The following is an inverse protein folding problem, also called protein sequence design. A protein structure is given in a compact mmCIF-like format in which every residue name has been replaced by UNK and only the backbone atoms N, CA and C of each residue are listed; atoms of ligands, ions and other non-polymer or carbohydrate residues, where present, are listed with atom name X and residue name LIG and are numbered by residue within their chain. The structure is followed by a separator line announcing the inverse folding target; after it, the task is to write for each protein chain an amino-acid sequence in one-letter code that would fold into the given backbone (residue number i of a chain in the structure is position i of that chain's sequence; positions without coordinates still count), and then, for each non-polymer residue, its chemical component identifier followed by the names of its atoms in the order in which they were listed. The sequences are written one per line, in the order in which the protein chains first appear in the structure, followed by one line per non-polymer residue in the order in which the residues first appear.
data_IF_257211664240
#
_entry.id   IF_257211664240
#
_cell.length_a   1.000
_cell.length_b   1.000
_cell.length_c   1.000
_cell.angle_alpha   90.00
_cell.angle_beta   90.00
_cell.angle_gamma   90.00
#
_symmetry.space_group_name_H-M   'P 1'
#
loop_
_entity.id
_entity.type
_entity.pdbx_description
1 polymer ?
#
# COMPACT_ATOMS: atom_id res chain seq x y z
N UNK A 1 -5.01 -64.77 -61.21
CA UNK A 1 -4.31 -65.71 -60.85
C UNK A 1 -2.76 -65.41 -60.61
N UNK A 2 -1.92 -65.62 -59.70
CA UNK A 2 -0.94 -66.18 -59.13
C UNK A 2 0.14 -64.83 -57.82
N UNK A 3 -0.31 -65.37 -56.90
CA UNK A 3 0.42 -64.68 -55.58
C UNK A 3 1.48 -65.32 -55.55
N UNK A 4 2.46 -64.36 -54.83
CA UNK A 4 3.38 -64.73 -53.95
C UNK A 4 4.96 -65.23 -54.19
N UNK A 5 5.85 -64.42 -53.69
CA UNK A 5 6.96 -65.10 -52.73
C UNK A 5 7.89 -63.76 -52.04
N UNK A 6 7.58 -64.13 -50.87
CA UNK A 6 8.51 -64.21 -50.02
C UNK A 6 9.99 -63.62 -49.43
N UNK A 7 9.66 -62.65 -48.56
CA UNK A 7 10.32 -62.49 -47.58
C UNK A 7 12.33 -62.18 -47.52
N UNK A 8 12.78 -60.87 -47.04
CA UNK A 8 14.00 -60.94 -45.77
C UNK A 8 13.65 -59.68 -45.12
N UNK A 9 13.82 -60.39 -43.81
CA UNK A 9 13.63 -59.63 -42.61
C UNK A 9 15.26 -58.35 -42.28
N UNK A 10 13.89 -57.75 -41.74
CA UNK A 10 15.46 -56.53 -40.69
C UNK A 10 14.93 -56.37 -39.97
N UNK A 11 15.40 -56.78 -38.37
CA UNK A 11 14.30 -56.30 -37.59
C UNK A 11 15.04 -54.96 -36.61
N UNK A 12 14.29 -54.15 -36.43
CA UNK A 12 15.21 -52.77 -36.01
C UNK A 12 14.41 -52.11 -34.97
N UNK A 13 14.73 -52.26 -33.13
CA UNK A 13 14.15 -52.29 -32.11
C UNK A 13 13.28 -50.68 -31.75
N UNK A 14 12.07 -51.26 -31.10
CA UNK A 14 11.45 -50.30 -30.54
C UNK A 14 12.33 -49.33 -29.73
N UNK A 15 12.12 -48.26 -29.90
CA UNK A 15 12.35 -46.66 -28.74
C UNK A 15 11.06 -46.08 -28.78
N UNK A 16 10.77 -46.76 -27.44
CA UNK A 16 9.32 -45.57 -26.91
C UNK A 16 9.96 -44.80 -26.02
N UNK A 17 10.30 -43.40 -26.60
CA UNK A 17 11.08 -42.11 -25.70
C UNK A 17 9.88 -41.74 -24.83
N UNK A 18 9.56 -42.20 -23.62
CA UNK A 18 9.24 -41.53 -23.07
C UNK A 18 9.66 -39.99 -22.69
N UNK A 19 8.42 -38.79 -23.12
CA UNK A 19 8.96 -37.86 -22.59
C UNK A 19 8.85 -37.29 -21.05
N UNK A 20 9.42 -37.23 -19.93
CA UNK A 20 8.99 -36.58 -18.82
C UNK A 20 8.55 -35.08 -19.01
N UNK A 21 7.33 -35.15 -18.95
CA UNK A 21 7.04 -33.43 -18.64
C UNK A 21 7.20 -32.82 -17.45
N UNK A 22 8.39 -32.28 -17.48
CA UNK A 22 8.39 -31.47 -16.27
C UNK A 22 7.31 -30.52 -16.35
N UNK A 23 6.39 -30.15 -15.33
CA UNK A 23 5.73 -29.52 -14.54
C UNK A 23 7.04 -28.55 -14.20
N UNK A 24 7.11 -27.13 -14.97
CA UNK A 24 7.66 -26.35 -14.03
C UNK A 24 6.45 -25.40 -13.72
N UNK A 25 7.06 -25.38 -12.46
CA UNK A 25 6.37 -24.68 -10.97
C UNK A 25 5.98 -23.23 -11.31
N UNK A 26 4.86 -22.91 -11.83
CA UNK A 26 4.57 -21.71 -11.49
C UNK A 26 5.40 -20.75 -10.12
N UNK A 27 6.26 -20.13 -10.70
CA UNK A 27 6.31 -18.94 -9.55
C UNK A 27 5.44 -17.82 -9.69
N UNK A 28 4.81 -17.90 -8.69
CA UNK A 28 3.52 -16.64 -8.20
C UNK A 28 4.85 -15.58 -7.78
N UNK A 29 5.10 -14.62 -8.35
CA UNK A 29 5.61 -13.30 -8.27
C UNK A 29 4.70 -12.55 -7.25
N UNK A 30 4.91 -12.22 -6.07
CA UNK A 30 4.84 -11.45 -5.00
C UNK A 30 4.24 -10.12 -5.61
N UNK A 31 2.85 -9.30 -5.75
CA UNK A 31 2.98 -8.19 -6.58
C UNK A 31 4.06 -7.20 -5.61
N UNK A 32 4.39 -6.56 -6.67
CA UNK A 32 5.70 -5.84 -6.77
C UNK A 32 5.42 -4.31 -5.99
N UNK A 33 6.00 -4.03 -5.41
CA UNK A 33 5.54 -2.87 -4.66
C UNK A 33 5.09 -1.45 -5.89
N UNK A 34 5.93 -1.68 -7.00
CA UNK A 34 5.30 -0.59 -8.43
C UNK A 34 3.64 -1.14 -8.69
N UNK A 35 3.38 -2.48 -9.12
CA UNK A 35 2.41 -2.68 -9.03
C UNK A 35 1.15 -2.28 -8.45
N UNK A 36 1.21 -2.26 -6.88
CA UNK A 36 0.35 -1.23 -5.94
C UNK A 36 0.69 0.38 -6.58
N UNK A 37 1.44 0.78 -6.96
CA UNK A 37 1.10 2.36 -7.22
C UNK A 37 0.38 2.32 -8.56
N UNK A 38 0.37 1.85 -9.06
CA UNK A 38 -0.82 1.57 -10.34
C UNK A 38 -2.45 1.77 -10.06
N UNK A 39 -2.77 0.64 -9.35
CA UNK A 39 -3.85 1.33 -8.22
C UNK A 39 -4.08 2.30 -7.72
N UNK A 40 -4.47 3.90 -8.08
CA UNK A 40 -4.76 5.03 -7.06
C UNK A 40 -5.00 4.64 -5.98
N UNK A 41 -4.71 4.88 -4.60
CA UNK A 41 -5.13 5.22 -3.19
C UNK A 41 -6.54 4.30 -2.88
N UNK A 42 -6.55 3.50 -1.88
CA UNK A 42 -7.99 3.02 -1.57
C UNK A 42 -8.43 3.67 -0.39
N UNK A 43 -9.61 4.77 -0.51
CA UNK A 43 -10.23 5.88 0.07
C UNK A 43 -10.86 5.28 1.26
N UNK A 44 -10.15 5.58 2.62
CA UNK A 44 -10.77 5.46 4.28
C UNK A 44 -11.65 6.64 4.83
N UNK A 45 -12.57 7.29 3.61
CA UNK A 45 -13.41 8.25 4.18
C UNK A 45 -12.75 9.79 4.12
N UNK A 46 -13.05 10.46 5.24
CA UNK A 46 -12.39 12.11 5.63
C UNK A 46 -11.53 11.94 6.84
N UNK A 47 -11.53 10.72 7.72
CA UNK A 47 -10.87 10.67 8.67
C UNK A 47 -10.26 9.22 9.06
N UNK A 48 -8.91 8.91 10.09
CA UNK A 48 -9.28 7.97 10.85
C UNK A 48 -8.68 8.15 12.54
N UNK A 49 -8.99 7.21 13.28
CA UNK A 49 -8.93 6.88 14.45
C UNK A 49 -7.78 5.92 15.17
N UNK A 50 -7.42 5.24 14.42
CA UNK A 50 -6.44 4.10 14.73
C UNK A 50 -5.20 4.47 13.94
N UNK A 51 -5.46 4.34 12.41
CA UNK A 51 -4.11 4.34 11.82
C UNK A 51 -4.61 4.06 10.18
N UNK A 52 -4.04 5.11 8.99
CA UNK A 52 -4.09 5.01 7.59
C UNK A 52 -2.85 4.40 7.05
N UNK A 53 -2.92 2.89 6.66
CA UNK A 53 -1.75 2.15 5.96
C UNK A 53 -1.45 2.38 5.16
N UNK A 54 -0.17 1.75 4.10
CA UNK A 54 0.47 1.80 3.05
C UNK A 54 -0.68 1.67 1.98
N UNK A 55 -0.42 2.72 0.95
CA UNK A 55 -1.51 2.49 -0.07
C UNK A 55 -3.04 3.01 0.20
N UNK A 56 -3.35 3.58 1.37
CA UNK A 56 -4.45 3.83 1.68
C UNK A 56 -4.38 5.52 2.15
N UNK A 57 -5.56 5.83 1.73
CA UNK A 57 -6.05 7.61 1.20
C UNK A 57 -7.50 8.29 2.02
N UNK A 58 -7.59 9.38 2.85
CA UNK A 58 -8.61 9.91 2.92
C UNK A 58 -8.89 10.76 1.91
N UNK A 59 -10.10 11.23 1.45
CA UNK A 59 -10.55 11.37 0.46
C UNK A 59 -11.42 12.91 0.88
N UNK A 60 -11.38 14.29 0.29
CA UNK A 60 -12.25 15.57 0.76
C UNK A 60 -12.42 16.47 -0.20
N UNK A 61 -12.97 16.62 -0.95
CA UNK A 61 -13.18 18.02 -2.23
C UNK A 61 -12.39 18.15 -3.04
N UNK A 62 -11.38 17.08 -3.62
CA UNK A 62 -10.71 16.68 -4.35
C UNK A 62 -9.26 17.13 -3.92
N UNK A 63 -9.26 16.94 -2.52
CA UNK A 63 -7.85 16.91 -1.96
C UNK A 63 -7.81 15.46 -1.27
N UNK A 64 -6.74 15.23 -1.23
CA UNK A 64 -6.06 13.37 -0.44
C UNK A 64 -5.33 13.69 0.13
N UNK A 65 -5.10 12.84 1.38
CA UNK A 65 -3.86 12.81 2.28
C UNK A 65 -3.46 10.76 1.74
N UNK A 66 -2.76 10.81 1.88
CA UNK A 66 -2.16 9.55 1.21
C UNK A 66 -1.11 9.25 1.69
N UNK A 67 -1.00 7.86 2.33
CA UNK A 67 0.23 7.19 2.98
C UNK A 67 0.66 6.27 1.83
N UNK A 68 2.09 7.00 1.21
CA UNK A 68 2.13 5.81 0.07
C UNK A 68 3.01 5.03 0.48
N UNK A 69 3.13 4.00 -0.50
CA UNK A 69 4.01 2.68 -0.02
C UNK A 69 5.75 2.99 -0.02
N UNK A 70 5.50 4.23 -0.51
CA UNK A 70 7.36 4.42 -0.48
C UNK A 70 7.60 4.48 0.87
N UNK A 71 6.55 4.76 1.76
CA UNK A 71 7.02 5.61 3.58
C UNK A 71 6.84 7.25 3.39
N UNK A 72 5.72 7.69 2.40
CA UNK A 72 5.36 8.98 2.62
C UNK A 72 4.37 9.48 2.50
N UNK A 73 3.95 10.33 3.56
CA UNK A 73 2.81 10.63 4.10
C UNK A 73 2.31 11.76 3.21
N UNK A 74 1.48 12.46 2.03
CA UNK A 74 1.49 13.20 1.33
C UNK A 74 0.22 13.80 1.18
N UNK A 75 0.02 15.30 0.85
CA UNK A 75 -1.32 15.82 0.70
C UNK A 75 -1.70 16.38 -0.57
N UNK A 76 -2.88 15.90 -1.36
CA UNK A 76 -3.05 16.61 -2.52
C UNK A 76 -4.01 17.24 -3.13
N UNK A 77 -4.14 18.00 -3.85
CA UNK A 77 -4.79 18.79 -4.64
C UNK A 77 -5.21 18.40 -5.90
N UNK A 78 -5.95 17.55 -6.21
CA UNK A 78 -5.31 16.95 -7.87
C UNK A 78 -4.39 15.87 -7.77
N UNK A 79 -4.28 16.34 -9.10
CA UNK A 79 -2.33 15.62 -8.65
C UNK A 79 -0.91 16.35 -8.36
N UNK A 80 -1.29 17.52 -8.10
CA UNK A 80 -0.76 18.24 -7.19
C UNK A 80 -0.15 18.51 -5.60
N UNK A 81 1.04 18.17 -5.40
CA UNK A 81 1.54 17.66 -3.51
C UNK A 81 1.48 18.85 -3.36
N UNK A 82 1.15 19.58 -2.39
CA UNK A 82 0.79 20.44 -1.28
C UNK A 82 2.13 20.78 -0.19
N UNK A 83 1.59 19.42 0.20
CA UNK A 83 2.39 19.19 1.92
C UNK A 83 2.77 17.46 1.45
N UNK A 84 4.17 17.19 1.52
CA UNK A 84 4.78 15.62 2.09
C UNK A 84 5.23 15.72 3.23
N UNK A 85 5.10 14.17 4.13
CA UNK A 85 6.06 14.03 5.57
C UNK A 85 7.59 14.11 4.81
N UNK A 86 8.07 13.66 3.53
CA UNK A 86 9.73 13.08 3.19
C UNK A 86 10.05 12.65 4.60
N UNK A 87 9.56 10.99 4.56
CA UNK A 87 10.04 10.19 5.14
C UNK A 87 9.36 8.91 4.10
N UNK A 88 9.94 9.31 2.58
CA UNK A 88 9.95 8.81 1.32
C UNK A 88 11.23 7.98 1.75
N UNK A 89 11.55 6.63 1.22
CA UNK A 89 12.60 5.49 1.36
C UNK A 89 12.23 4.89 2.47
N UNK A 90 11.45 4.98 2.94
CA UNK A 90 10.83 3.65 4.15
C UNK A 90 10.08 2.75 4.05
N UNK A 91 9.69 1.76 3.52
CA UNK A 91 8.61 0.80 3.69
C UNK A 91 7.86 0.18 4.56
N UNK A 92 6.33 0.27 4.68
CA UNK A 92 5.59 -0.60 5.43
C UNK A 92 5.38 0.68 6.75
N UNK A 93 5.58 1.96 6.67
CA UNK A 93 5.28 2.70 7.31
C UNK A 93 3.80 3.51 7.23
N UNK A 94 2.92 3.30 8.05
CA UNK A 94 1.65 4.25 8.74
C UNK A 94 1.73 5.49 9.78
N UNK A 95 0.63 5.47 9.24
CA UNK A 95 0.23 6.70 9.88
C UNK A 95 -0.50 6.59 10.82
N UNK A 96 -0.21 6.93 12.50
CA UNK A 96 -1.10 6.50 13.62
C UNK A 96 -1.80 7.54 14.37
N UNK A 97 -2.98 7.88 14.40
CA UNK A 97 -3.50 8.29 15.63
C UNK A 97 -3.51 7.95 17.15
N UNK A 98 -2.77 9.07 17.79
CA UNK A 98 -3.16 8.61 19.36
C UNK A 98 -3.38 9.71 20.10
N UNK A 99 -4.51 9.84 20.26
CA UNK A 99 -5.93 10.10 21.10
C UNK A 99 -5.34 9.69 22.76
N UNK A 100 -6.51 10.23 23.37
CA UNK A 100 -7.21 10.29 25.18
C UNK A 100 -5.71 9.82 25.69
N UNK A 101 -5.65 11.16 26.87
CA UNK A 101 -5.26 11.14 28.34
C UNK A 101 -3.94 10.67 28.59
N UNK A 102 -2.93 10.51 27.21
CA UNK A 102 -1.27 9.98 27.46
C UNK A 102 -1.06 11.60 26.84
N UNK A 103 0.45 11.59 28.17
CA UNK A 103 1.29 12.82 28.24
C UNK A 103 1.47 13.08 26.64
N UNK A 104 1.48 14.20 26.35
CA UNK A 104 1.59 15.10 25.07
C UNK A 104 0.29 14.59 23.56
N UNK A 105 -0.12 13.64 24.42
CA UNK A 105 -1.59 13.89 23.57
C UNK A 105 -2.16 15.23 22.94
N UNK A 106 -3.21 15.48 21.59
CA UNK A 106 -2.85 14.29 20.92
C UNK A 106 -2.06 14.61 19.74
N UNK A 107 -1.49 13.60 19.23
CA UNK A 107 -0.38 13.47 17.96
C UNK A 107 -0.72 12.47 17.12
N UNK A 108 -0.16 12.59 15.84
CA UNK A 108 -0.21 11.89 14.98
C UNK A 108 1.21 11.19 15.03
N UNK A 109 1.34 10.13 14.69
CA UNK A 109 2.81 9.39 14.53
C UNK A 109 3.26 8.94 13.25
N UNK A 110 4.38 8.98 12.14
CA UNK A 110 4.53 7.55 11.11
C UNK A 110 5.40 7.17 11.84
N UNK A 111 4.90 5.49 11.88
CA UNK A 111 5.83 4.74 12.47
C UNK A 111 5.81 3.53 11.66
N UNK A 112 6.86 2.85 11.76
CA UNK A 112 7.99 1.94 10.83
C UNK A 112 8.30 0.37 11.22
N UNK A 113 8.65 -1.00 10.93
CA UNK A 113 8.98 -1.68 11.75
C UNK A 113 10.10 -1.14 12.95
N UNK A 114 11.15 -0.35 12.12
CA UNK A 114 12.31 0.16 13.02
C UNK A 114 11.85 1.32 13.94
N UNK A 115 10.95 1.65 13.67
CA UNK A 115 10.69 2.96 15.04
C UNK A 115 9.80 4.22 14.35
N UNK A 116 9.45 4.91 15.19
CA UNK A 116 8.74 6.10 14.72
C UNK A 116 9.78 6.88 14.07
N UNK A 117 9.45 7.50 13.08
CA UNK A 117 10.08 8.51 11.75
C UNK A 117 9.92 9.91 12.42
N UNK A 118 8.24 10.28 12.97
CA UNK A 118 7.60 11.26 12.52
C UNK A 118 6.93 11.35 13.82
N UNK A 119 6.41 13.03 14.55
CA UNK A 119 4.98 13.05 15.44
C UNK A 119 4.94 14.36 14.98
N UNK A 120 3.84 14.59 14.91
CA UNK A 120 3.17 15.67 14.69
C UNK A 120 1.93 15.90 15.85
N UNK A 121 2.27 17.57 16.27
CA UNK A 121 1.16 17.34 17.60
C UNK A 121 -0.13 17.83 17.06
N UNK A 122 -1.26 17.65 17.26
CA UNK A 122 -2.25 17.78 17.28
C UNK A 122 -2.69 19.37 18.50
N UNK A 123 -3.86 19.33 18.97
CA UNK A 123 -4.60 20.37 19.97
C UNK A 123 -5.79 19.77 20.45
N UNK A 124 -6.21 19.47 21.77
CA UNK A 124 -7.48 19.70 22.26
C UNK A 124 -7.92 20.88 22.78
N UNK A 125 -9.17 21.11 22.78
CA UNK A 125 -10.06 22.23 23.05
C UNK A 125 -10.47 21.87 23.99
N UNK A 126 -10.34 23.07 25.57
CA UNK A 126 -10.88 23.03 26.88
C UNK A 126 -11.87 21.46 27.38
N UNK A 127 -12.85 21.59 26.64
CA UNK A 127 -13.70 20.37 26.60
C UNK A 127 -13.29 19.20 26.11
N UNK A 128 -12.91 19.53 25.04
CA UNK A 128 -12.77 18.08 23.75
C UNK A 128 -11.75 17.78 23.86
N UNK A 129 -11.48 16.38 24.44
CA UNK A 129 -10.02 15.69 24.77
C UNK A 129 -9.94 14.51 23.97
N UNK A 130 -10.72 14.31 23.09
CA UNK A 130 -11.18 13.61 22.07
C UNK A 130 -11.10 13.94 20.42
N UNK A 131 -10.78 12.87 19.69
CA UNK A 131 -10.54 13.52 18.23
C UNK A 131 -9.88 12.54 16.85
N UNK A 132 -9.84 12.72 16.02
CA UNK A 132 -9.05 12.00 15.05
C UNK A 132 -7.81 12.30 14.27
N UNK A 133 -7.27 12.07 13.08
CA UNK A 133 -6.71 12.72 11.64
C UNK A 133 -7.75 12.99 11.02
N UNK A 134 -8.30 13.97 10.53
CA UNK A 134 -8.98 14.39 9.36
C UNK A 134 -8.36 15.15 8.36
N UNK A 135 -9.33 15.10 7.21
CA UNK A 135 -8.79 16.09 5.77
C UNK A 135 -10.24 16.93 6.06
N UNK A 136 -10.41 17.83 5.81
CA UNK A 136 -11.87 18.76 5.18
C UNK A 136 -11.99 19.02 4.23
N UNK A 137 -12.75 19.64 3.34
CA UNK A 137 -12.90 20.07 2.21
C UNK A 137 -12.50 21.39 1.63
N UNK A 138 -11.80 21.88 2.29
CA UNK A 138 -10.64 23.61 2.32
C UNK A 138 -9.10 22.61 1.85
N UNK A 139 -9.02 21.20 1.79
CA UNK A 139 -7.77 20.46 1.69
C UNK A 139 -6.66 20.66 3.26
N UNK A 140 -7.36 20.75 4.27
CA UNK A 140 -6.10 20.82 5.46
C UNK A 140 -6.52 19.76 6.24
N UNK A 141 -5.50 19.42 6.52
CA UNK A 141 -5.64 18.15 7.45
C UNK A 141 -5.41 18.35 9.36
N UNK A 142 -5.65 17.88 9.97
CA UNK A 142 -5.77 18.06 11.66
C UNK A 142 -6.15 17.30 12.09
N UNK A 143 -5.02 17.28 13.45
CA UNK A 143 -5.27 16.46 13.90
C UNK A 143 -6.18 16.80 15.78
N UNK A 144 -6.99 16.39 15.76
CA UNK A 144 -7.90 16.81 17.13
C UNK A 144 -8.21 18.30 16.14
N UNK A 145 -8.40 18.85 17.04
CA UNK A 145 -8.29 20.47 17.27
C UNK A 145 -7.12 21.30 16.53
N UNK A 146 -6.29 20.65 15.98
CA UNK A 146 -5.14 21.46 15.82
C UNK A 146 -4.87 20.84 14.43
N UNK A 147 -4.61 22.38 13.52
CA UNK A 147 -4.09 22.03 12.10
C UNK A 147 -2.87 21.91 12.05
N UNK A 148 -2.32 20.54 11.52
CA UNK A 148 -0.82 20.25 10.66
C UNK A 148 -0.25 20.48 9.69
N UNK A 149 -1.61 20.06 8.38
CA UNK A 149 -1.12 20.60 6.68
C UNK A 149 -2.38 21.52 6.18
N UNK A 150 -1.63 22.14 4.94
CA UNK A 150 -2.97 22.62 4.03
C UNK A 150 -2.07 22.51 2.77
N UNK A 151 -3.31 22.51 1.76
CA UNK A 151 -2.78 22.94 0.59
C UNK A 151 -3.25 24.58 0.85
#
# INVERSE_FOLDING_TARGET
MRTAFRACAIVAANLLAVALATTAGQATAAPSHAAHHAQGCRGDGTSFTDRLIPGHCLQNGGYRLEMQYDGNLVLYSGSRACWASGTDGTHDVYAKFSGDWKPDSPYMTLESPVGELRKYRGKYTGLHKSGNVSLNNKGEVWIAYGKMAGC
#
